data_IF_646611972845
#
_entry.id   IF_646611972845
#
_cell.length_a   1.000
_cell.length_b   1.000
_cell.length_c   1.000
_cell.angle_alpha   90.00
_cell.angle_beta   90.00
_cell.angle_gamma   90.00
#
_symmetry.space_group_name_H-M   'P 1'
#
loop_
_entity.id
_entity.type
_entity.pdbx_description
1 polymer ?
#
# COMPACT_ATOMS: atom_id res chain seq x y z
N UNK A 1 0.43 21.79 5.35
CA UNK A 1 1.00 20.97 4.57
C UNK A 1 0.46 19.56 4.23
N UNK A 2 0.62 19.35 2.81
CA UNK A 2 0.01 18.05 2.18
C UNK A 2 0.93 17.05 2.37
N UNK A 3 0.80 16.00 3.09
CA UNK A 3 1.09 14.56 2.69
C UNK A 3 0.38 13.18 1.76
N UNK A 4 1.41 13.20 0.94
CA UNK A 4 1.15 11.55 0.01
C UNK A 4 1.60 10.52 0.94
N UNK A 5 0.64 9.36 1.81
CA UNK A 5 0.80 8.85 2.00
C UNK A 5 0.75 7.53 1.11
N UNK A 6 1.89 6.70 0.64
CA UNK A 6 1.58 5.28 -0.34
C UNK A 6 2.01 4.45 0.71
N UNK A 7 1.67 3.11 -0.01
CA UNK A 7 1.81 1.82 0.45
C UNK A 7 1.53 0.80 -0.89
N UNK A 8 2.67 -0.64 -0.43
CA UNK A 8 2.06 -1.59 -1.00
C UNK A 8 2.50 -1.06 -3.13
N UNK A 9 3.78 -0.60 -3.30
CA UNK A 9 4.14 -0.27 -4.32
C UNK A 9 4.12 -1.48 -5.44
N UNK A 10 4.48 -2.80 -4.79
CA UNK A 10 4.69 -4.26 -5.66
C UNK A 10 5.38 -4.50 -6.63
N UNK A 11 6.54 -3.80 -6.88
CA UNK A 11 7.41 -4.01 -8.74
C UNK A 11 6.58 -3.62 -9.42
N UNK A 12 5.68 -2.38 -9.38
CA UNK A 12 4.40 -2.15 -10.54
C UNK A 12 4.98 -0.70 -10.52
N UNK A 13 5.63 -0.23 -11.51
CA UNK A 13 6.50 1.38 -11.49
C UNK A 13 5.59 1.89 -12.39
N UNK A 14 4.33 1.93 -13.02
CA UNK A 14 3.48 1.93 -14.09
C UNK A 14 2.52 2.71 -13.15
N UNK A 15 2.45 1.94 -12.07
CA UNK A 15 1.04 2.45 -11.02
C UNK A 15 1.55 3.00 -10.13
N UNK A 16 2.53 3.10 -9.62
CA UNK A 16 3.83 4.25 -8.62
C UNK A 16 3.76 5.81 -9.25
N UNK A 17 4.01 5.47 -10.89
CA UNK A 17 4.30 6.74 -11.53
C UNK A 17 2.84 7.57 -11.76
N UNK A 18 1.63 6.76 -11.53
CA UNK A 18 0.20 7.08 -11.79
C UNK A 18 0.05 8.50 -10.65
N UNK A 19 0.58 7.21 -9.27
CA UNK A 19 -0.05 7.77 -7.94
C UNK A 19 1.03 9.12 -7.65
N UNK A 20 2.12 9.38 -7.89
CA UNK A 20 3.32 10.33 -8.01
C UNK A 20 2.78 11.43 -8.95
N UNK A 21 2.14 11.18 -9.87
CA UNK A 21 1.59 12.61 -10.97
C UNK A 21 0.30 13.12 -10.37
N UNK A 22 -0.44 12.29 -9.56
CA UNK A 22 -1.65 12.65 -8.88
C UNK A 22 -1.20 13.59 -7.74
N UNK A 23 -1.02 12.55 -7.05
CA UNK A 23 0.22 13.55 -5.75
C UNK A 23 0.24 14.97 -5.99
N UNK A 24 1.61 15.00 -7.23
CA UNK A 24 1.95 16.12 -6.96
C UNK A 24 0.71 17.06 -8.04
N UNK A 25 -0.18 16.73 -8.65
CA UNK A 25 -1.54 17.45 -9.08
C UNK A 25 -2.50 17.80 -7.81
N UNK A 26 -2.47 17.10 -6.65
CA UNK A 26 -2.50 17.49 -5.60
C UNK A 26 -1.93 18.72 -4.64
N UNK A 27 -0.59 19.00 -4.86
CA UNK A 27 0.03 19.72 -4.47
C UNK A 27 0.79 19.12 -2.96
N UNK A 28 0.72 18.03 -2.73
CA UNK A 28 1.70 16.85 -1.82
C UNK A 28 2.43 17.97 -1.48
N UNK A 29 3.04 18.16 -0.46
CA UNK A 29 4.85 18.35 -0.40
C UNK A 29 6.18 17.73 0.62
N UNK A 30 5.18 16.16 0.79
CA UNK A 30 5.89 15.81 2.18
C UNK A 30 5.44 14.01 1.13
N UNK A 31 6.22 13.10 0.26
CA UNK A 31 6.07 11.80 0.14
C UNK A 31 6.44 10.60 1.10
N UNK A 32 5.60 10.02 1.54
CA UNK A 32 5.75 8.58 2.49
C UNK A 32 5.55 7.80 1.89
N UNK A 33 6.16 5.98 1.86
CA UNK A 33 5.51 5.27 1.43
C UNK A 33 6.55 4.44 2.64
N UNK A 34 5.18 3.84 3.13
CA UNK A 34 5.25 2.45 4.49
C UNK A 34 5.50 1.21 3.72
N UNK A 35 6.11 1.16 3.10
CA UNK A 35 6.70 -0.33 2.70
C UNK A 35 6.38 -1.18 1.10
N UNK A 36 6.63 -2.11 1.32
CA UNK A 36 6.22 -2.86 0.00
C UNK A 36 6.90 -2.46 -1.31
N UNK A 37 7.92 -2.19 -1.44
CA UNK A 37 8.28 -1.79 -2.85
C UNK A 37 8.25 -2.81 -3.79
N UNK A 38 9.28 -4.08 -3.22
CA UNK A 38 9.30 -5.38 -3.90
C UNK A 38 8.01 -6.21 -3.81
N UNK A 39 7.68 -7.56 -4.40
CA UNK A 39 7.13 -8.29 -4.35
C UNK A 39 5.72 -8.43 -5.84
N UNK A 40 4.77 -9.51 -5.77
CA UNK A 40 3.78 -9.67 -7.06
C UNK A 40 4.32 -9.12 -8.11
N UNK A 41 5.28 -7.90 -8.38
CA UNK A 41 4.89 -7.16 -9.78
C UNK A 41 6.02 -7.80 -10.52
N UNK A 42 6.39 -6.71 -11.67
CA UNK A 42 6.92 -7.07 -12.66
C UNK A 42 8.70 -6.12 -12.98
N UNK A 43 8.98 -5.03 -11.89
CA UNK A 43 10.03 -4.70 -12.77
C UNK A 43 10.79 -3.71 -11.06
N UNK A 44 11.04 -4.83 -10.00
CA UNK A 44 11.65 -4.49 -8.99
C UNK A 44 12.48 -3.27 -8.66
N UNK A 45 13.30 -3.46 -10.00
CA UNK A 45 14.34 -2.05 -10.05
C UNK A 45 13.81 -0.98 -10.60
N UNK A 46 12.97 -0.54 -11.35
CA UNK A 46 12.66 1.00 -11.48
C UNK A 46 11.74 1.22 -10.52
N UNK A 47 10.59 0.83 -9.81
CA UNK A 47 10.02 0.99 -8.89
C UNK A 47 11.10 1.12 -7.35
N UNK A 48 12.26 0.82 -7.51
CA UNK A 48 12.83 1.17 -6.37
C UNK A 48 13.81 2.58 -6.44
N UNK A 49 13.99 2.95 -7.96
CA UNK A 49 14.60 3.91 -8.75
C UNK A 49 13.62 5.07 -8.43
N UNK A 50 12.46 4.74 -8.77
CA UNK A 50 11.64 5.87 -8.51
C UNK A 50 11.25 6.49 -7.02
N UNK A 51 11.62 5.02 -6.17
CA UNK A 51 11.49 5.24 -4.87
C UNK A 51 12.29 6.32 -3.75
N UNK A 52 13.42 5.58 -4.20
CA UNK A 52 14.48 6.30 -3.91
C UNK A 52 14.87 7.82 -4.57
N UNK A 53 14.12 8.07 -5.67
CA UNK A 53 14.16 9.48 -6.31
C UNK A 53 12.92 10.45 -5.56
N UNK A 54 11.87 10.02 -4.75
CA UNK A 54 10.67 10.72 -5.30
C UNK A 54 10.20 10.82 -3.42
N UNK A 55 10.76 10.54 -2.72
CA UNK A 55 9.83 9.80 -1.22
C UNK A 55 11.11 10.41 -0.30
N UNK A 56 10.30 10.97 0.85
CA UNK A 56 11.30 11.47 1.58
C UNK A 56 11.36 10.44 3.01
N UNK A 57 10.20 9.85 3.07
CA UNK A 57 10.57 8.97 4.06
C UNK A 57 9.91 7.40 3.21
N UNK A 58 10.51 6.65 3.61
CA UNK A 58 10.34 5.24 3.47
C UNK A 58 10.49 3.99 4.35
N UNK A 59 9.49 2.84 4.42
CA UNK A 59 9.61 1.93 5.82
C UNK A 59 9.73 0.89 5.01
N UNK A 60 10.01 0.27 5.65
CA UNK A 60 10.08 -1.47 5.44
C UNK A 60 9.16 -2.14 5.10
N UNK A 61 8.62 -3.14 4.65
CA UNK A 61 7.54 -4.19 4.53
C UNK A 61 7.85 -5.47 4.46
N UNK A 62 7.19 -6.36 4.06
CA UNK A 62 7.14 -7.48 4.69
C UNK A 62 8.18 -8.34 3.30
N UNK A 63 7.70 -7.98 1.61
CA UNK A 63 8.35 -8.26 0.82
C UNK A 63 9.71 -7.53 0.43
N UNK A 64 9.95 -6.31 1.16
CA UNK A 64 10.93 -5.59 1.11
C UNK A 64 12.13 -6.59 1.89
N UNK A 65 11.63 -6.88 3.35
CA UNK A 65 12.35 -7.79 4.28
C UNK A 65 12.25 -9.56 3.83
N UNK A 66 11.99 -9.75 2.84
CA UNK A 66 11.71 -10.99 2.56
C UNK A 66 13.05 -10.84 1.32
N UNK A 67 13.03 -10.26 0.39
CA UNK A 67 13.93 -9.33 -0.99
C UNK A 67 15.36 -9.64 -0.18
N UNK A 68 15.34 -9.18 0.96
CA UNK A 68 17.19 -8.90 1.35
C UNK A 68 17.31 -9.87 2.71
N UNK A 69 16.49 -10.52 2.62
CA UNK A 69 16.95 -11.59 3.56
C UNK A 69 16.85 -11.78 5.10
N UNK A 70 16.07 -10.88 5.67
CA UNK A 70 15.70 -10.49 7.03
C UNK A 70 14.55 -11.54 7.92
N UNK A 71 13.91 -12.39 6.66
CA UNK A 71 13.12 -12.65 6.83
C UNK A 71 13.76 -14.64 7.23
N UNK A 72 13.69 -15.52 7.79
CA UNK A 72 13.85 -16.84 7.91
C UNK A 72 13.86 -17.69 6.46
N UNK A 73 14.76 -18.22 6.13
CA UNK A 73 15.10 -18.87 4.55
C UNK A 73 13.60 -20.06 4.41
N UNK A 74 13.52 -20.95 5.35
CA UNK A 74 12.74 -21.58 5.22
C UNK A 74 11.32 -21.10 5.34
N UNK A 75 11.01 -19.36 5.56
CA UNK A 75 9.55 -19.52 5.35
C UNK A 75 9.62 -18.40 4.42
N UNK A 76 10.55 -18.18 3.57
CA UNK A 76 10.69 -17.53 2.10
C UNK A 76 10.43 -18.85 1.35
N UNK A 77 11.22 -20.12 1.09
CA UNK A 77 11.26 -20.75 0.47
C UNK A 77 9.78 -21.56 0.86
N UNK A 78 8.86 -21.51 1.84
CA UNK A 78 8.12 -22.35 2.37
C UNK A 78 6.86 -21.38 1.12
N UNK A 79 6.80 -19.91 1.06
CA UNK A 79 5.64 -19.56 0.74
C UNK A 79 5.80 -19.06 -0.73
N UNK A 80 4.99 -19.13 -1.34
CA UNK A 80 5.01 -18.62 -2.48
C UNK A 80 4.79 -16.88 -3.16
N UNK A 81 4.28 -16.65 -1.82
CA UNK A 81 3.99 -15.21 -1.91
C UNK A 81 5.31 -14.26 -2.09
N UNK A 82 6.36 -14.93 -1.90
CA UNK A 82 7.65 -14.37 -1.74
C UNK A 82 8.43 -14.96 -2.76
N UNK A 83 7.98 -15.78 -3.52
CA UNK A 83 8.54 -16.39 -5.13
C UNK A 83 9.15 -14.67 -6.17
N UNK A 84 8.07 -14.01 -5.98
CA UNK A 84 8.57 -12.51 -6.44
C UNK A 84 9.81 -11.41 -5.93
N UNK A 85 9.80 -11.80 -4.35
CA UNK A 85 10.85 -11.34 -3.94
C UNK A 85 12.15 -12.04 -4.17
N UNK A 86 12.54 -13.57 -4.11
CA UNK A 86 13.49 -14.29 -4.64
C UNK A 86 13.94 -13.75 -5.67
N UNK A 87 13.04 -13.24 -7.16
CA UNK A 87 13.17 -12.91 -8.51
C UNK A 87 13.87 -11.32 -8.13
N UNK A 88 13.02 -10.52 -7.23
CA UNK A 88 13.85 -9.06 -6.73
C UNK A 88 15.09 -9.36 -5.97
N UNK A 89 15.69 -9.92 -5.33
CA UNK A 89 16.76 -10.31 -4.74
C UNK A 89 18.16 -10.24 -5.90
N UNK A 90 17.36 -11.12 -7.18
CA UNK A 90 18.41 -11.50 -7.91
C UNK A 90 18.63 -10.31 -8.59
N UNK A 91 17.49 -9.66 -9.16
CA UNK A 91 17.74 -8.06 -9.87
C UNK A 91 18.55 -7.62 -9.14
N UNK A 92 18.17 -7.23 -7.89
CA UNK A 92 18.65 -5.71 -7.17
C UNK A 92 20.33 -6.09 -7.02
N UNK A 93 20.79 -4.73 -6.95
CA UNK A 93 22.47 -4.99 -6.84
C UNK A 93 22.23 -5.16 -5.05
N UNK A 94 23.79 -5.39 -4.79
CA UNK A 94 23.99 -5.50 -3.02
C UNK A 94 23.76 -3.85 -2.51
N UNK A 95 24.29 -2.96 -3.45
CA UNK A 95 23.83 -1.68 -3.12
C UNK A 95 22.43 -1.11 -2.40
N UNK A 96 21.78 -1.44 -3.92
CA UNK A 96 20.31 -1.45 -3.38
C UNK A 96 19.26 -2.05 -2.94
N UNK A 97 19.87 -3.68 -2.70
CA UNK A 97 20.08 -4.05 -1.16
C UNK A 97 20.13 -3.82 0.27
N UNK A 98 21.25 -3.25 -0.09
CA UNK A 98 21.43 -2.70 1.54
C UNK A 98 20.91 -1.07 1.84
N UNK A 99 20.78 -0.70 0.91
CA UNK A 99 19.15 0.35 1.03
C UNK A 99 18.49 0.26 1.55
N UNK A 100 18.04 -1.11 0.76
CA UNK A 100 16.32 -1.11 1.42
C UNK A 100 16.65 -2.42 2.60
N UNK A 101 18.07 -2.78 3.79
CA UNK A 101 18.02 -2.97 4.68
C UNK A 101 17.76 -2.29 5.70
N UNK A 102 18.57 -1.08 5.36
CA UNK A 102 18.46 0.17 6.06
C UNK A 102 17.11 1.03 6.29
N UNK A 103 15.88 0.33 5.60
CA UNK A 103 15.06 1.05 6.10
C UNK A 103 14.24 0.66 7.88
N UNK A 104 13.93 1.58 8.07
CA UNK A 104 12.69 1.39 9.27
C UNK A 104 11.43 0.84 9.39
N UNK A 105 11.25 0.17 10.40
CA UNK A 105 10.11 -0.36 10.45
C UNK A 105 8.89 0.35 10.81
N UNK A 106 9.09 1.83 11.64
CA UNK A 106 8.34 2.62 12.03
C UNK A 106 9.03 4.23 12.22
N UNK A 107 7.91 5.22 11.50
CA UNK A 107 8.20 6.50 11.50
C UNK A 107 7.20 7.39 12.55
N UNK A 108 8.05 7.98 13.32
CA UNK A 108 6.67 9.23 13.35
C UNK A 108 7.57 10.88 13.68
N UNK A 109 6.44 11.65 13.47
CA UNK A 109 6.12 12.78 12.65
C UNK A 109 4.94 13.70 12.87
N UNK A 110 5.16 15.18 13.53
CA UNK A 110 4.55 15.81 13.22
C UNK A 110 2.76 15.41 14.20
N UNK A 111 2.56 14.43 14.95
CA UNK A 111 1.24 14.05 15.85
C UNK A 111 0.81 13.05 14.67
N UNK A 112 2.01 12.25 13.44
CA UNK A 112 1.28 11.04 13.42
C UNK A 112 2.27 10.38 13.62
N UNK A 113 2.25 8.63 13.74
CA UNK A 113 3.04 7.27 13.09
C UNK A 113 2.64 7.00 11.68
N UNK A 114 3.53 6.22 11.24
CA UNK A 114 3.26 5.26 9.93
C UNK A 114 4.25 3.79 10.39
N UNK A 115 3.54 2.79 10.00
CA UNK A 115 4.59 1.64 9.84
C UNK A 115 3.94 0.58 8.42
N UNK A 116 4.01 -0.37 8.06
CA UNK A 116 3.94 -1.23 7.01
C UNK A 116 2.76 -2.02 7.82
N UNK A 117 2.53 -2.78 8.67
CA UNK A 117 1.62 -3.75 9.38
C UNK A 117 1.28 -3.07 10.55
N UNK A 118 1.09 -3.15 11.29
CA UNK A 118 0.31 -3.41 12.78
C UNK A 118 1.91 -2.32 13.45
N UNK A 119 1.26 -1.38 14.55
CA UNK A 119 2.21 -0.84 15.78
C UNK A 119 2.62 -1.36 16.71
N UNK A 120 1.73 -2.77 17.05
CA UNK A 120 2.19 -3.58 18.39
C UNK A 120 3.89 -3.83 18.18
N UNK A 121 4.03 -4.38 16.94
CA UNK A 121 5.00 -5.30 16.72
C UNK A 121 5.02 -5.15 15.29
N UNK A 122 6.08 -3.85 14.55
CA UNK A 122 6.13 -3.87 13.20
C UNK A 122 6.60 -4.68 12.73
N UNK A 123 7.38 -5.22 13.04
CA UNK A 123 8.29 -6.25 12.66
C UNK A 123 7.50 -7.78 12.53
N UNK A 124 6.56 -8.04 12.95
CA UNK A 124 5.80 -9.11 13.01
C UNK A 124 4.51 -9.44 11.66
N UNK A 125 4.09 -7.83 11.23
CA UNK A 125 3.87 -8.05 10.12
C UNK A 125 1.88 -8.16 10.17
N UNK A 126 1.73 -8.14 11.35
CA UNK A 126 -0.05 -8.52 11.53
C UNK A 126 -0.48 -7.94 11.06
N UNK A 127 -1.64 -7.98 10.48
CA UNK A 127 -3.14 -7.29 10.25
C UNK A 127 -3.37 -6.04 11.04
N UNK A 128 -4.36 -5.47 9.87
CA UNK A 128 -5.19 -4.33 11.04
C UNK A 128 -6.68 -4.73 9.83
N UNK A 129 -7.42 -5.58 10.25
CA UNK A 129 -8.59 -6.13 9.66
C UNK A 129 -9.92 -5.69 10.41
N UNK A 130 -9.72 -6.07 11.54
CA UNK A 130 -11.17 -5.30 12.37
C UNK A 130 -11.05 -4.57 13.40
N UNK A 131 -11.99 -4.24 14.47
CA UNK A 131 -12.05 -2.87 15.45
C UNK A 131 -10.55 -3.74 16.45
N UNK A 132 -10.88 -5.34 16.86
CA UNK A 132 -10.28 -5.85 17.78
C UNK A 132 -8.89 -5.30 17.04
N UNK A 133 -8.10 -5.58 15.78
CA UNK A 133 -6.94 -5.25 15.70
C UNK A 133 -6.56 -3.73 16.01
N UNK A 134 -7.88 -2.96 15.32
CA UNK A 134 -7.75 -1.74 15.84
C UNK A 134 -7.40 -1.12 16.99
N UNK A 135 -8.09 -2.19 18.31
CA UNK A 135 -8.06 -1.74 19.32
C UNK A 135 -6.52 -1.86 19.85
N UNK A 136 -6.29 -2.81 19.97
CA UNK A 136 -4.95 -3.11 20.36
C UNK A 136 -3.93 -2.39 19.38
N UNK A 137 -3.98 -1.76 18.43
CA UNK A 137 -3.24 -0.66 17.93
C UNK A 137 -2.93 0.40 18.43
N UNK A 138 -4.25 0.74 18.54
CA UNK A 138 -4.82 2.50 19.21
C UNK A 138 -4.15 2.37 21.11
N UNK A 139 -3.82 1.12 21.73
CA UNK A 139 -3.25 0.89 23.13
C UNK A 139 -1.78 1.03 22.81
N UNK A 140 -1.18 0.64 21.89
CA UNK A 140 0.65 0.45 21.82
C UNK A 140 1.40 1.89 21.54
N UNK A 141 0.13 3.15 20.99
CA UNK A 141 0.94 4.32 20.25
C UNK A 141 -0.19 5.58 20.96
N UNK A 142 0.72 6.78 20.80
CA UNK A 142 0.17 7.55 21.82
C UNK A 142 -0.75 8.91 20.80
N UNK A 143 -0.35 8.86 19.22
CA UNK A 143 -0.18 9.30 18.43
C UNK A 143 -2.06 9.65 17.95
N UNK A 144 -2.07 10.67 17.77
CA UNK A 144 -3.76 10.66 17.32
C UNK A 144 -4.35 10.44 16.09
N UNK A 145 -3.08 10.15 14.79
CA UNK A 145 -3.10 9.90 13.46
C UNK A 145 -2.26 9.25 13.18
N UNK A 146 -2.51 7.34 12.92
CA UNK A 146 -1.90 6.30 12.64
C UNK A 146 -1.81 6.06 10.97
N UNK A 147 -0.96 6.18 10.41
CA UNK A 147 -1.20 5.56 8.82
C UNK A 147 0.15 3.85 8.64
N UNK A 148 -1.28 2.79 7.61
CA UNK A 148 -0.78 1.69 7.36
C UNK A 148 -0.93 1.25 6.02
N UNK A 149 -0.54 0.29 5.50
CA UNK A 149 -0.88 -0.73 4.37
C UNK A 149 -1.03 -2.15 4.69
N UNK A 150 -0.08 -3.01 3.72
CA UNK A 150 -0.10 -4.29 4.40
C UNK A 150 -1.30 -5.15 3.80
N UNK A 151 -2.56 -4.56 4.37
CA UNK A 151 -3.78 -5.12 3.95
C UNK A 151 -3.86 -5.05 2.33
N UNK A 152 -3.69 -4.15 2.09
CA UNK A 152 -4.00 -3.81 0.37
C UNK A 152 -5.46 -2.98 0.09
N UNK A 153 -5.97 -2.86 1.38
CA UNK A 153 -7.47 -2.51 1.84
C UNK A 153 -7.66 -0.89 2.31
N UNK A 154 -8.00 -0.03 1.42
CA UNK A 154 -8.47 1.15 2.16
C UNK A 154 -9.26 0.88 3.62
N UNK A 155 -9.01 1.47 4.43
CA UNK A 155 -9.59 1.52 5.48
C UNK A 155 -9.19 2.80 6.94
N UNK A 156 -10.17 3.14 7.67
CA UNK A 156 -10.46 4.18 8.47
C UNK A 156 -11.05 3.94 9.14
N UNK A 157 -10.55 3.22 10.76
CA UNK A 157 -10.90 3.14 12.17
C UNK A 157 -10.92 4.88 12.60
N UNK A 158 -11.74 4.72 13.50
CA UNK A 158 -12.05 6.02 14.34
C UNK A 158 -11.71 5.40 15.67
N UNK A 159 -11.32 6.36 17.18
CA UNK A 159 -11.16 5.77 18.27
C UNK A 159 -11.89 7.27 18.68
N UNK A 160 -12.87 7.06 19.48
CA UNK A 160 -14.16 7.92 20.22
C UNK A 160 -14.36 7.24 21.98
N UNK A 161 -14.74 8.29 22.76
CA UNK A 161 -15.23 8.07 23.96
C UNK A 161 -15.74 6.85 24.48
N UNK A 162 -16.75 6.21 22.71
CA UNK A 162 -18.24 5.76 22.56
C UNK A 162 -17.16 4.24 22.01
N UNK A 163 -16.47 4.13 21.76
CA UNK A 163 -15.39 3.08 21.55
C UNK A 163 -14.22 3.02 20.03
N UNK A 164 -14.44 1.59 19.78
CA UNK A 164 -13.48 1.79 18.29
C UNK A 164 -14.54 1.63 17.20
N UNK A 165 -14.69 2.51 15.96
CA UNK A 165 -15.34 1.95 14.69
C UNK A 165 -14.86 2.30 13.35
N UNK A 166 -15.29 1.20 12.51
CA UNK A 166 -14.54 1.65 11.31
C UNK A 166 -15.49 2.54 10.72
N UNK A 167 -15.66 3.59 9.75
CA UNK A 167 -16.49 4.73 8.86
C UNK A 167 -16.58 3.60 8.17
N UNK A 168 -17.90 3.39 7.65
CA UNK A 168 -18.57 2.57 6.06
C UNK A 168 -17.27 3.43 5.25
N UNK A 169 -16.04 3.35 4.36
CA UNK A 169 -16.05 3.68 3.25
C UNK A 169 -17.32 3.31 2.56
N UNK A 170 -17.86 4.08 1.51
CA UNK A 170 -18.91 3.49 0.55
C UNK A 170 -18.85 2.30 -0.60
N UNK A 171 -20.05 1.54 -0.40
CA UNK A 171 -19.87 0.69 -1.45
C UNK A 171 -19.43 0.56 -2.84
N UNK A 172 -19.50 2.36 -3.01
CA UNK A 172 -19.00 2.61 -4.65
C UNK A 172 -16.96 1.96 -4.61
N UNK A 173 -16.41 1.68 -3.20
CA UNK A 173 -15.05 1.15 -3.33
C UNK A 173 -14.76 -0.18 -3.85
N UNK A 174 -15.88 -0.96 -3.88
CA UNK A 174 -16.00 -2.45 -4.84
C UNK A 174 -16.21 -2.61 -5.46
N UNK A 175 -16.11 -1.39 -6.42
CA UNK A 175 -15.99 -1.48 -8.09
C UNK A 175 -14.74 -0.80 -8.86
N UNK A 176 -14.21 -1.40 -10.00
CA UNK A 176 -12.96 -0.56 -10.41
C UNK A 176 -13.17 0.92 -10.78
N UNK A 177 -12.07 1.59 -10.42
CA UNK A 177 -12.08 3.04 -10.70
C UNK A 177 -11.72 3.26 -12.39
N UNK A 178 -12.82 4.31 -13.55
CA UNK A 178 -12.79 4.78 -14.37
C UNK A 178 -12.20 5.85 -14.63
N UNK A 179 -12.18 6.58 -13.39
CA UNK A 179 -11.83 8.17 -13.31
C UNK A 179 -11.22 8.20 -11.88
N UNK A 180 -10.47 8.96 -11.55
CA UNK A 180 -9.51 9.20 -10.22
C UNK A 180 -10.91 9.62 -9.75
N UNK A 181 -11.33 8.88 -8.31
CA UNK A 181 -12.29 9.15 -6.84
C UNK A 181 -11.51 9.54 -6.02
N UNK A 182 -12.01 10.00 -5.37
CA UNK A 182 -11.71 9.99 -3.74
C UNK A 182 -12.93 10.55 -2.64
N UNK A 183 -12.56 10.01 -1.80
CA UNK A 183 -13.19 10.12 -0.38
C UNK A 183 -12.70 10.80 0.98
N UNK A 184 -12.93 11.77 1.44
CA UNK A 184 -12.42 13.03 2.21
C UNK A 184 -13.38 12.81 3.64
N UNK A 185 -12.22 13.00 4.24
CA UNK A 185 -12.63 12.87 6.10
C UNK A 185 -12.18 14.10 6.61
N UNK A 186 -13.26 14.60 7.38
CA UNK A 186 -12.47 15.60 8.31
C UNK A 186 -12.40 14.97 9.93
N UNK A 187 -11.19 14.78 10.09
CA UNK A 187 -10.49 14.63 11.67
C UNK A 187 -10.63 15.23 12.29
N UNK A 188 -11.80 14.68 13.62
CA UNK A 188 -12.37 15.01 14.82
C UNK A 188 -10.79 15.18 15.89
N UNK A 189 -10.50 16.65 16.49
CA UNK A 189 -9.36 16.58 17.52
C UNK A 189 -9.80 15.77 18.87
N UNK A 190 -11.03 15.53 18.85
CA UNK A 190 -11.01 14.69 20.23
C UNK A 190 -11.13 12.87 19.81
N UNK A 191 -10.81 12.73 18.81
CA UNK A 191 -10.91 11.02 18.06
C UNK A 191 -9.56 10.87 17.72
N UNK A 192 -9.18 9.63 17.41
CA UNK A 192 -8.16 8.77 17.19
C UNK A 192 -8.04 8.25 16.10
N UNK A 193 -7.29 8.10 14.93
CA UNK A 193 -7.34 7.18 13.85
C UNK A 193 -6.54 6.43 13.62
N UNK A 194 -7.13 5.26 13.23
CA UNK A 194 -5.78 4.55 11.97
C UNK A 194 -6.35 4.54 10.89
N UNK A 195 -5.36 5.03 9.48
CA UNK A 195 -5.89 4.75 8.12
C UNK A 195 -5.13 3.88 7.74
N UNK A 196 -5.61 2.46 6.91
CA UNK A 196 -4.80 1.61 5.93
C UNK A 196 -5.07 2.77 4.76
N UNK A 197 -4.26 2.71 4.01
CA UNK A 197 -4.36 3.84 2.37
C UNK A 197 -4.49 3.06 1.17
N UNK A 198 -4.12 1.46 1.13
CA UNK A 198 -4.93 0.78 0.24
C UNK A 198 -3.35 0.40 -0.03
N UNK A 199 -3.66 -0.22 -1.36
CA UNK A 199 -2.10 -0.49 -1.96
C UNK A 199 -2.15 0.74 -3.56
N UNK A 200 -1.11 1.09 -3.65
CA UNK A 200 -0.57 1.82 -4.47
C UNK A 200 -0.48 0.36 -6.63
N UNK A 201 0.43 -0.14 -5.91
CA UNK A 201 0.67 -1.44 -6.97
C UNK A 201 0.09 -2.51 -6.92
N UNK A 202 -0.58 -3.37 -6.60
CA UNK A 202 -1.07 -4.39 -6.45
C UNK A 202 -3.03 -4.13 -5.84
N UNK A 203 -3.65 -3.83 -6.46
CA UNK A 203 -4.93 -3.84 -5.39
C UNK A 203 -5.58 -4.88 -5.38
N UNK A 204 -6.35 -5.44 -4.05
CA UNK A 204 -6.65 -6.48 -3.81
C UNK A 204 -8.45 -6.56 -3.94
N UNK A 205 -9.22 -6.04 -3.96
CA UNK A 205 -10.69 -5.83 -3.64
C UNK A 205 -11.13 -5.00 -4.32
N UNK A 206 -11.10 -3.69 -5.11
CA UNK A 206 -11.51 -3.32 -5.78
C UNK A 206 -10.93 -2.33 -7.12
N UNK A 207 -9.95 -3.22 -7.77
CA UNK A 207 -9.55 -3.08 -8.74
C UNK A 207 -8.27 -1.70 -9.49
N UNK A 208 -8.20 -0.87 -8.50
CA UNK A 208 -7.69 0.49 -8.62
C UNK A 208 -6.60 0.36 -7.34
N UNK A 209 -5.96 1.60 -7.87
CA UNK A 209 -4.91 2.20 -6.88
C UNK A 209 -5.73 2.98 -6.13
N UNK A 210 -5.04 2.83 -4.56
CA UNK A 210 -5.29 3.78 -4.03
C UNK A 210 -3.59 4.46 -2.70
N UNK A 211 -4.04 5.45 -2.48
CA UNK A 211 -3.22 6.13 -1.50
C UNK A 211 -3.81 6.99 -0.80
N UNK A 212 -3.06 7.73 0.49
CA UNK A 212 -3.77 8.86 1.73
C UNK A 212 -3.13 10.10 1.02
N UNK A 213 -4.33 10.92 1.19
CA UNK A 213 -3.81 12.46 0.77
C UNK A 213 -3.95 13.10 2.46
N UNK A 214 -3.28 13.43 3.32
CA UNK A 214 -2.97 13.98 4.75
C UNK A 214 -2.71 15.75 4.89
N UNK A 215 -3.82 16.18 4.76
CA UNK A 215 -3.59 17.78 4.45
C UNK A 215 -3.90 18.20 6.04
N UNK A 216 -2.41 18.26 6.88
CA UNK A 216 -2.44 18.72 8.43
C UNK A 216 -2.88 19.97 8.85
N UNK A 217 -2.80 21.12 7.53
CA UNK A 217 -3.62 22.33 8.47
C UNK A 217 -4.80 22.17 8.21
N UNK A 218 -5.65 21.50 7.29
CA UNK A 218 -6.94 21.37 7.82
C UNK A 218 -7.45 20.45 8.46
N UNK A 219 -6.58 19.27 8.95
CA UNK A 219 -6.95 18.26 9.76
C UNK A 219 -7.99 17.35 8.57
N UNK A 220 -7.63 17.01 7.68
CA UNK A 220 -8.48 16.23 6.82
C UNK A 220 -7.59 15.29 5.86
N UNK A 221 -8.47 14.23 6.26
CA UNK A 221 -7.61 13.26 5.24
C UNK A 221 -8.97 12.25 4.16
N UNK A 222 -7.68 12.56 3.09
CA UNK A 222 -8.64 11.63 1.37
C UNK A 222 -8.15 10.76 1.08
N UNK A 223 -8.36 9.68 1.07
CA UNK A 223 -8.60 8.52 0.45
C UNK A 223 -8.72 8.72 -0.92
N UNK A 224 -7.87 8.34 -2.02
CA UNK A 224 -7.38 8.59 -3.68
C UNK A 224 -7.86 7.49 -4.01
N UNK A 225 -8.65 7.08 -5.15
CA UNK A 225 -8.77 6.04 -5.96
C UNK A 225 -8.58 6.53 -7.02
N UNK A 226 -7.54 5.99 -8.06
CA UNK A 226 -6.81 6.07 -9.77
C UNK A 226 -7.13 4.46 -10.08
N UNK A 227 -7.79 4.65 -11.70
CA UNK A 227 -7.89 3.71 -12.27
C UNK A 227 -6.62 2.91 -12.43
N UNK A 228 -6.55 1.32 -12.63
CA UNK A 228 -5.41 0.22 -12.64
C UNK A 228 -5.39 0.32 -14.16
N UNK A 229 -4.10 0.22 -15.01
CA UNK A 229 -4.49 -0.09 -16.09
C UNK A 229 -3.86 -1.95 -15.96
N UNK A 230 -5.05 -2.44 -16.02
CA UNK A 230 -4.53 -4.01 -15.76
C UNK A 230 -4.00 -4.64 -16.83
N UNK A 231 -4.54 -3.90 -18.55
CA UNK A 231 -4.47 -4.65 -19.45
C UNK A 231 -2.42 -4.29 -19.56
N UNK A 232 -2.15 -3.26 -19.15
CA UNK A 232 -0.57 -2.69 -19.27
C UNK A 232 -0.08 -3.93 -18.22
N UNK A 233 -0.65 -4.00 -16.64
CA UNK A 233 0.19 -4.91 -15.77
C UNK A 233 0.25 -6.67 -16.52
N UNK A 234 -1.00 -6.65 -16.79
CA UNK A 234 -0.62 -8.06 -17.73
C UNK A 234 0.30 -8.35 -18.50
N UNK A 235 0.02 -7.29 -19.79
CA UNK A 235 0.96 -7.36 -20.79
C UNK A 235 2.61 -8.03 -20.38
N UNK A 236 2.89 -6.70 -19.40
CA UNK A 236 4.24 -6.75 -18.58
C UNK A 236 4.55 -8.11 -18.02
N UNK A 237 3.80 -8.73 -16.92
CA UNK A 237 4.08 -10.00 -16.11
C UNK A 237 4.15 -11.30 -17.66
N UNK A 238 3.48 -11.06 -18.32
CA UNK A 238 3.39 -12.15 -19.11
C UNK A 238 4.58 -12.14 -20.60
N UNK A 239 5.27 -10.46 -20.68
CA UNK A 239 5.98 -10.64 -22.06
C UNK A 239 7.42 -10.97 -20.79
N UNK A 240 7.63 -10.70 -19.32
CA UNK A 240 8.66 -11.39 -18.62
C UNK A 240 8.25 -12.92 -18.42
N UNK A 241 7.40 -13.77 -18.57
CA UNK A 241 7.25 -14.84 -18.47
C UNK A 241 6.65 -15.28 -16.79
N UNK A 242 6.49 -14.30 -16.13
CA UNK A 242 5.72 -14.09 -14.71
C UNK A 242 4.63 -14.86 -14.56
N UNK A 243 4.35 -15.63 -13.68
CA UNK A 243 2.83 -15.94 -13.29
C UNK A 243 1.89 -14.90 -12.83
N UNK A 244 0.61 -14.52 -13.51
CA UNK A 244 -0.49 -14.04 -12.89
C UNK A 244 -0.92 -14.26 -11.90
N UNK A 245 -1.08 -13.23 -10.56
CA UNK A 245 -1.85 -13.63 -9.51
C UNK A 245 -3.26 -14.24 -9.46
N UNK A 246 -3.44 -15.22 -8.80
CA UNK A 246 -4.45 -16.37 -8.62
C UNK A 246 -5.93 -15.03 -9.04
N UNK A 247 -5.90 -14.10 -8.01
CA UNK A 247 -7.01 -13.56 -8.51
C UNK A 247 -7.32 -12.41 -9.17
N UNK A 248 -6.73 -12.67 -10.18
CA UNK A 248 -6.35 -11.60 -11.90
C UNK A 248 -6.88 -12.74 -12.69
N UNK A 249 -6.26 -14.17 -12.07
CA UNK A 249 -6.86 -15.11 -13.13
C UNK A 249 -8.35 -15.63 -13.12
N UNK A 250 -9.15 -15.53 -11.79
CA UNK A 250 -9.99 -15.48 -11.31
C UNK A 250 -10.75 -14.24 -12.12
N UNK A 251 -10.46 -13.08 -12.14
CA UNK A 251 -11.38 -12.24 -13.01
C UNK A 251 -11.55 -12.30 -14.41
N UNK A 252 -10.16 -12.32 -14.59
CA UNK A 252 -10.14 -13.21 -16.45
C UNK A 252 -10.60 -14.21 -16.97
N UNK A 253 -11.04 -14.86 -15.90
CA UNK A 253 -12.03 -15.99 -16.20
C UNK A 253 -13.70 -15.87 -16.03
N UNK A 254 -13.49 -14.82 -15.25
CA UNK A 254 -15.01 -14.62 -14.68
C UNK A 254 -15.54 -13.74 -15.95
N UNK A 255 -14.21 -12.90 -16.47
CA UNK A 255 -14.87 -11.76 -17.42
C UNK A 255 -14.86 -12.50 -19.04
N UNK A 256 -14.82 -14.17 -19.27
CA UNK A 256 -15.03 -14.75 -20.23
C UNK A 256 -15.99 -15.60 -20.12
N UNK A 257 -16.07 -16.13 -19.09
CA UNK A 257 -17.40 -16.70 -18.81
C UNK A 257 -18.65 -15.53 -18.69
N UNK A 258 -18.87 -14.40 -18.86
CA UNK A 258 -19.60 -13.45 -18.69
C UNK A 258 -20.35 -12.73 -19.77
N UNK A 259 -19.61 -13.15 -21.15
CA UNK A 259 -19.51 -12.76 -22.40
C UNK A 259 -20.28 -11.02 -22.33
N UNK A 260 -19.38 -10.14 -21.80
CA UNK A 260 -19.51 -8.83 -22.16
C UNK A 260 -18.43 -8.17 -21.71
N UNK A 261 -18.13 -7.22 -22.81
CA UNK A 261 -17.30 -5.96 -22.71
C UNK A 261 -16.75 -5.43 -21.50
N UNK A 262 -15.77 -5.94 -20.60
CA UNK A 262 -14.56 -5.41 -19.74
C UNK A 262 -13.64 -5.24 -20.22
N UNK A 263 -13.28 -5.21 -21.31
CA UNK A 263 -11.97 -5.22 -22.01
C UNK A 263 -11.58 -4.31 -23.44
N UNK A 264 -12.22 -3.49 -23.49
CA UNK A 264 -11.74 -2.26 -24.53
C UNK A 264 -10.97 -1.54 -23.91
#
# INVERSE_FOLDING_TARGET
MKYAIMSDAHANPKALETALADARRARCGKFILLGDITGYGYDPKRTLALVRKNFDVVLMGNHDSACVGLEPEWEVEANYNYDFDRMARELLTEEERDWLRGREYLHAENGFACTHGDFTRPQAWNYIFCCEDAVRNFFSRDECLMFCGHTHVAAIWEHTAKGVFRPKLEKRFMRPAVRVESVTFRLNPASRYIVNVGSVGYPRNDLCCSYGIYDADARRMTIRRLPFDFKSYVTEMLDRGLSLPGWLCQLLRAARAGGSSMVQ
#
